data_IF_332297158565
#
_entry.id   IF_332297158565
#
_cell.length_a   1.000
_cell.length_b   1.000
_cell.length_c   1.000
_cell.angle_alpha   90.00
_cell.angle_beta   90.00
_cell.angle_gamma   90.00
#
_symmetry.space_group_name_H-M   'P 1'
#
loop_
_entity.id
_entity.type
_entity.pdbx_description
1 polymer ?
#
# COMPACT_ATOMS: atom_id res chain seq x y z
N UNK A 1 -13.95 -1.31 21.83
CA UNK A 1 -14.80 -1.24 20.18
C UNK A 1 -13.30 -0.54 19.45
N UNK A 2 -13.40 -1.33 18.25
CA UNK A 2 -12.17 -0.68 17.37
C UNK A 2 -12.92 0.15 16.40
N UNK A 3 -12.18 1.12 15.88
CA UNK A 3 -13.05 1.95 14.77
C UNK A 3 -12.66 1.14 13.25
N UNK A 4 -13.56 1.37 12.46
CA UNK A 4 -13.14 0.83 11.08
C UNK A 4 -12.80 1.68 10.26
N UNK A 5 -11.99 1.13 9.00
CA UNK A 5 -11.35 1.90 8.33
C UNK A 5 -11.10 1.35 7.27
N UNK A 6 -11.35 1.86 6.03
CA UNK A 6 -11.18 1.26 4.60
C UNK A 6 -9.96 1.58 4.31
N UNK A 7 -9.35 0.68 3.36
CA UNK A 7 -7.83 1.20 2.87
C UNK A 7 -8.00 1.34 1.44
N UNK A 8 -7.97 2.26 0.53
CA UNK A 8 -7.47 2.64 -0.87
C UNK A 8 -6.48 2.23 -0.68
N UNK A 9 -6.27 2.27 -2.48
CA UNK A 9 -5.21 2.02 -3.29
C UNK A 9 -4.14 2.46 -3.14
N UNK A 10 -4.29 4.02 -2.97
CA UNK A 10 -3.22 4.81 -2.73
C UNK A 10 -2.57 4.62 -1.60
N UNK A 11 -3.12 4.03 -0.30
CA UNK A 11 -2.49 3.21 0.97
C UNK A 11 -1.00 2.59 0.70
N UNK A 12 -1.40 1.23 0.08
CA UNK A 12 -0.70 0.33 0.10
C UNK A 12 0.87 0.92 -1.42
N UNK A 13 0.20 1.57 -2.44
CA UNK A 13 0.99 2.62 -3.71
C UNK A 13 2.11 3.34 -2.78
N UNK A 14 1.50 4.60 -2.09
CA UNK A 14 2.57 5.54 -1.17
C UNK A 14 3.61 4.60 -0.28
N UNK A 15 2.89 3.11 0.22
CA UNK A 15 3.88 2.81 1.47
C UNK A 15 4.99 1.87 0.11
N UNK A 16 4.97 1.19 -0.58
CA UNK A 16 5.74 1.07 -1.47
C UNK A 16 5.85 1.88 -2.44
N UNK A 17 6.21 3.35 -2.29
CA UNK A 17 6.41 4.92 -3.40
C UNK A 17 8.27 4.51 -3.30
N UNK A 18 9.04 4.63 -4.65
CA UNK A 18 10.18 4.95 -4.93
C UNK A 18 11.02 6.27 -5.46
N UNK A 19 9.61 7.15 -5.88
CA UNK A 19 10.05 8.86 -6.52
C UNK A 19 10.62 9.44 -5.38
N UNK A 20 11.48 9.90 -5.52
CA UNK A 20 12.40 10.60 -4.74
C UNK A 20 12.02 12.07 -4.22
N UNK A 21 10.87 12.59 -5.22
CA UNK A 21 10.46 14.09 -4.96
C UNK A 21 9.91 14.06 -3.19
N UNK A 22 9.93 14.79 -2.86
CA UNK A 22 9.63 15.73 -1.76
C UNK A 22 8.44 15.06 -1.09
N UNK A 23 7.44 15.69 -2.16
CA UNK A 23 6.23 15.36 -2.10
C UNK A 23 5.62 13.58 -1.54
N UNK A 24 6.54 12.81 -2.93
CA UNK A 24 6.69 11.05 -2.67
C UNK A 24 6.92 10.60 -1.42
N UNK A 25 8.58 11.21 -1.00
CA UNK A 25 8.55 11.21 0.15
C UNK A 25 7.94 11.31 1.62
N UNK A 26 7.69 12.41 1.73
CA UNK A 26 6.27 12.40 2.34
C UNK A 26 5.58 12.25 2.73
N UNK A 27 4.79 11.64 1.81
CA UNK A 27 3.67 10.78 1.14
C UNK A 27 4.29 9.20 1.90
N UNK A 28 4.85 8.87 1.49
CA UNK A 28 5.44 6.99 1.49
C UNK A 28 6.13 7.10 3.24
N UNK A 29 6.86 8.44 3.81
CA UNK A 29 6.94 8.72 5.23
C UNK A 29 5.99 8.47 6.35
N UNK A 30 4.70 9.63 5.72
CA UNK A 30 3.70 9.36 6.69
C UNK A 30 2.81 7.98 6.43
N UNK A 31 2.52 7.54 5.49
CA UNK A 31 2.00 6.06 4.92
C UNK A 31 2.79 5.14 6.14
N UNK A 32 3.87 4.77 5.98
CA UNK A 32 4.64 4.09 6.68
C UNK A 32 4.59 3.87 8.09
N UNK A 33 4.29 5.34 8.66
CA UNK A 33 4.32 5.87 9.78
C UNK A 33 2.96 4.67 10.43
N UNK A 34 2.14 5.98 9.88
CA UNK A 34 0.50 5.46 10.27
C UNK A 34 0.57 3.76 9.66
N UNK A 35 0.87 3.20 9.27
CA UNK A 35 0.83 1.39 8.77
C UNK A 35 1.20 1.25 10.00
N UNK A 36 2.05 1.28 10.29
CA UNK A 36 3.36 0.62 11.34
C UNK A 36 3.04 0.65 12.51
N UNK A 37 3.11 1.88 13.17
CA UNK A 37 2.49 2.40 14.61
C UNK A 37 0.95 2.09 14.71
N UNK A 38 -0.03 2.65 13.68
CA UNK A 38 -1.29 3.02 13.76
C UNK A 38 -2.48 1.75 13.42
N UNK A 39 -1.89 1.19 12.33
CA UNK A 39 -2.91 0.03 11.84
C UNK A 39 -3.80 -0.74 12.63
N UNK A 40 -2.79 -1.50 13.50
CA UNK A 40 -3.04 -2.31 14.65
C UNK A 40 -4.42 -2.14 15.73
N UNK A 41 -4.75 -0.35 15.75
CA UNK A 41 -5.73 -0.31 16.36
C UNK A 41 -6.60 0.45 15.71
N UNK A 42 -7.06 -0.31 14.13
CA UNK A 42 -8.38 0.05 13.79
C UNK A 42 -8.83 -2.02 13.19
N UNK A 43 -9.94 -1.60 12.68
CA UNK A 43 -10.60 -2.45 11.95
C UNK A 43 -9.89 -2.58 10.80
N UNK A 44 -9.60 -3.35 9.99
CA UNK A 44 -9.25 -2.74 8.48
C UNK A 44 -10.18 -3.22 7.44
N UNK A 45 -10.50 -3.40 6.59
CA UNK A 45 -11.04 -3.68 5.27
C UNK A 45 -10.19 -3.24 3.98
N UNK A 46 -10.62 -3.63 3.00
CA UNK A 46 -10.44 -3.50 1.38
C UNK A 46 -11.56 -4.24 0.81
N UNK A 47 -11.33 -3.72 -0.78
CA UNK A 47 -12.08 -4.50 -1.77
C UNK A 47 -11.50 -5.12 -2.44
N UNK A 48 -12.25 -5.67 -3.44
CA UNK A 48 -11.65 -6.56 -4.65
C UNK A 48 -11.32 -5.54 -5.82
N UNK A 49 -11.65 -4.30 -5.79
CA UNK A 49 -11.14 -3.53 -6.83
C UNK A 49 -10.05 -2.56 -6.27
N UNK A 50 -9.80 -1.82 -5.20
CA UNK A 50 -8.45 -2.22 -4.49
C UNK A 50 -7.24 -2.99 -4.95
N UNK A 51 -7.53 -4.72 -5.15
CA UNK A 51 -6.70 -5.82 -5.23
C UNK A 51 -6.40 -5.71 -6.99
N UNK A 52 -7.75 -5.52 -7.54
CA UNK A 52 -7.31 -5.67 -8.71
C UNK A 52 -6.75 -4.54 -9.35
N UNK A 53 -6.69 -3.27 -8.84
CA UNK A 53 -6.44 -1.93 -8.89
C UNK A 53 -4.77 -2.28 -9.03
N UNK A 54 -3.95 -2.73 -7.87
CA UNK A 54 -2.61 -3.08 -7.67
C UNK A 54 -2.40 -3.98 -8.21
N UNK A 55 -3.05 -5.31 -8.69
CA UNK A 55 -2.79 -5.89 -9.68
C UNK A 55 -2.35 -5.93 -11.20
N UNK A 56 -3.19 -4.52 -11.53
CA UNK A 56 -3.04 -4.19 -13.37
C UNK A 56 -2.26 -2.57 -13.38
N UNK A 57 -1.82 -2.05 -11.73
CA UNK A 57 -1.32 -0.96 -12.00
C UNK A 57 0.22 -1.43 -12.69
N UNK A 58 1.08 -0.13 -13.10
CA UNK A 58 1.89 -0.11 -13.63
C UNK A 58 2.98 0.44 -12.34
N UNK A 59 2.93 -0.61 -11.60
CA UNK A 59 4.37 -0.44 -10.46
C UNK A 59 5.60 -0.94 -10.69
N UNK A 60 6.23 0.12 -10.15
CA UNK A 60 7.97 -0.53 -10.77
C UNK A 60 8.47 -1.57 -10.34
N UNK A 61 7.94 -2.33 -8.82
CA UNK A 61 8.17 -3.84 -8.22
C UNK A 61 7.22 -4.88 -8.89
N UNK A 62 6.41 -4.95 -10.11
CA UNK A 62 6.02 -5.76 -11.10
C UNK A 62 7.09 -7.01 -11.22
N UNK A 63 7.97 -6.81 -11.58
CA UNK A 63 8.98 -7.20 -12.44
C UNK A 63 9.61 -8.37 -11.48
N UNK A 64 9.48 -8.67 -10.32
CA UNK A 64 9.69 -9.42 -9.50
C UNK A 64 8.99 -10.13 -9.21
N UNK A 65 8.57 -10.90 -10.59
CA UNK A 65 7.70 -12.28 -10.53
C UNK A 65 8.93 -13.50 -9.83
N UNK A 66 8.17 -14.30 -8.86
CA UNK A 66 9.03 -15.71 -8.41
C UNK A 66 9.38 -16.14 -9.67
N UNK A 67 10.37 -16.65 -9.83
CA UNK A 67 11.09 -17.89 -10.25
C UNK A 67 10.49 -19.15 -9.59
N UNK A 68 9.49 -19.74 -9.57
CA UNK A 68 9.36 -20.83 -8.63
C UNK A 68 7.82 -21.52 -9.39
N UNK A 69 7.68 -22.11 -10.41
CA UNK A 69 6.84 -22.87 -10.78
C UNK A 69 7.55 -23.81 -11.95
N UNK A 70 8.27 -24.78 -11.49
CA UNK A 70 8.63 -25.93 -11.73
C UNK A 70 8.16 -27.02 -10.79
#
# INVERSE_FOLDING_TARGET
MKFTVYIETSIPSFYHEIREGAEFVAMKNWTRQWWDSRMGLFQCFTSTAVLDELENGNHPRRTEKNPSSR
#
